data_IF_126099279472
#
_entry.id   IF_126099279472
#
_cell.length_a   1.000
_cell.length_b   1.000
_cell.length_c   1.000
_cell.angle_alpha   90.00
_cell.angle_beta   90.00
_cell.angle_gamma   90.00
#
_symmetry.space_group_name_H-M   'P 1'
#
loop_
_entity.id
_entity.type
_entity.pdbx_description
1 polymer ?
#
# COMPACT_ATOMS: atom_id res chain seq x y z
N UNK A 1 -17.66 15.12 3.31
CA UNK A 1 -16.81 14.24 3.87
C UNK A 1 -15.26 14.56 3.33
N UNK A 2 -14.01 14.73 4.70
CA UNK A 2 -12.82 14.89 4.42
C UNK A 2 -12.36 13.45 3.71
N UNK A 3 -11.88 13.18 1.98
CA UNK A 3 -11.53 12.17 1.45
C UNK A 3 -9.76 12.32 1.83
N UNK A 4 -9.53 13.46 2.51
CA UNK A 4 -8.19 13.23 2.44
C UNK A 4 -7.33 12.77 3.81
N UNK A 5 -8.62 13.37 4.78
CA UNK A 5 -8.53 12.50 6.52
C UNK A 5 -8.66 10.95 6.07
N UNK A 6 -9.67 10.70 5.31
CA UNK A 6 -10.19 9.30 5.06
C UNK A 6 -9.06 8.62 4.23
N UNK A 7 -7.94 8.92 3.36
CA UNK A 7 -6.75 8.44 3.12
C UNK A 7 -5.30 8.08 3.84
N UNK A 8 -5.37 9.12 4.83
CA UNK A 8 -4.95 9.21 5.61
C UNK A 8 -4.58 8.26 6.84
N UNK A 9 -5.96 8.01 7.30
CA UNK A 9 -6.15 7.25 8.39
C UNK A 9 -6.14 6.20 7.79
N UNK A 10 -6.57 5.58 6.48
CA UNK A 10 -6.15 4.27 6.11
C UNK A 10 -5.06 3.97 6.19
N UNK A 11 -3.98 4.96 5.23
CA UNK A 11 -2.65 4.25 5.28
C UNK A 11 -1.94 4.30 6.51
N UNK A 12 -2.31 4.99 7.86
CA UNK A 12 -1.33 5.06 8.84
C UNK A 12 -2.11 3.74 9.64
N UNK A 13 -3.30 3.49 9.40
CA UNK A 13 -3.87 1.96 10.22
C UNK A 13 -3.54 1.01 9.26
N UNK A 14 -3.08 0.93 8.28
CA UNK A 14 -2.65 -0.22 7.81
C UNK A 14 -1.24 -0.68 7.66
N UNK A 15 -0.19 0.60 8.22
CA UNK A 15 1.21 0.38 8.49
C UNK A 15 1.00 0.12 9.69
N UNK A 16 -0.03 0.31 10.61
CA UNK A 16 0.36 -0.25 12.17
C UNK A 16 -0.49 -1.58 12.25
N UNK A 17 -1.77 -1.86 11.42
CA UNK A 17 -1.94 -3.59 11.67
C UNK A 17 -0.63 -4.56 10.94
N UNK A 18 0.20 -3.83 9.34
CA UNK A 18 0.90 -5.00 9.06
C UNK A 18 2.05 -5.35 10.29
N UNK A 19 2.34 -3.74 10.64
CA UNK A 19 3.45 -3.92 11.10
C UNK A 19 3.52 -4.65 12.75
N UNK A 20 1.95 -4.54 13.41
CA UNK A 20 1.48 -5.43 14.49
C UNK A 20 1.50 -6.64 13.96
N UNK A 21 1.29 -7.75 12.82
CA UNK A 21 1.35 -8.64 12.67
C UNK A 21 2.57 -9.28 12.55
N UNK A 22 3.74 -8.88 12.31
CA UNK A 22 4.96 -9.24 12.08
C UNK A 22 5.90 -8.59 13.46
N UNK A 23 5.24 -8.12 14.05
CA UNK A 23 6.33 -7.43 15.47
C UNK A 23 6.90 -6.32 15.03
N UNK A 24 7.07 -5.84 14.09
CA UNK A 24 7.99 -4.83 13.49
C UNK A 24 7.58 -3.47 13.68
N UNK A 25 6.57 -3.07 14.22
CA UNK A 25 5.47 -1.64 14.68
C UNK A 25 6.56 -1.10 15.60
N UNK A 26 7.06 0.32 15.40
CA UNK A 26 7.55 1.03 15.99
C UNK A 26 6.87 2.45 15.80
N UNK A 27 6.24 3.05 17.24
CA UNK A 27 5.63 4.31 17.43
C UNK A 27 6.04 5.18 18.42
N UNK A 28 6.36 6.66 18.29
CA UNK A 28 6.70 8.00 19.00
C UNK A 28 5.74 8.76 18.87
N UNK A 29 5.30 8.97 19.53
CA UNK A 29 4.20 10.04 19.19
C UNK A 29 3.22 10.02 18.17
N UNK A 30 3.67 11.04 17.31
CA UNK A 30 2.85 11.16 15.75
C UNK A 30 3.46 10.31 14.76
N UNK A 31 4.82 9.85 15.08
CA UNK A 31 5.55 9.09 13.92
C UNK A 31 5.18 7.36 14.14
N UNK A 32 5.44 7.04 13.30
CA UNK A 32 5.19 5.37 13.30
C UNK A 32 6.54 4.88 12.23
N UNK A 33 6.70 3.59 12.62
CA UNK A 33 7.47 2.43 11.42
C UNK A 33 7.23 1.43 11.90
N UNK A 34 7.17 0.74 10.42
CA UNK A 34 7.07 -0.95 10.29
C UNK A 34 7.88 -1.00 9.07
N UNK A 35 8.65 -2.40 9.54
CA UNK A 35 9.55 -3.25 8.61
C UNK A 35 8.95 -4.31 7.96
N UNK A 36 9.22 -4.87 6.40
CA UNK A 36 8.98 -6.30 6.60
C UNK A 36 9.76 -7.65 6.38
N UNK A 37 11.25 -7.03 7.13
CA UNK A 37 12.71 -7.23 7.34
C UNK A 37 12.92 -8.02 5.98
N UNK A 38 12.31 -7.50 4.37
CA UNK A 38 13.13 -7.33 3.45
C UNK A 38 13.89 -5.91 3.02
N UNK A 39 14.91 -6.69 2.10
CA UNK A 39 16.04 -5.09 1.79
C UNK A 39 15.33 -4.63 0.86
N UNK A 40 14.08 -3.93 0.57
CA UNK A 40 13.26 -3.26 0.28
C UNK A 40 12.79 -2.12 0.17
N UNK A 41 12.93 -0.65 0.08
CA UNK A 41 12.32 0.52 0.95
C UNK A 41 11.02 0.77 0.57
N UNK A 42 10.79 0.47 -0.32
CA UNK A 42 9.10 0.30 -0.72
C UNK A 42 8.31 -0.74 -0.56
N UNK A 43 8.63 -0.97 1.02
CA UNK A 43 7.41 -2.06 1.92
C UNK A 43 7.90 -2.24 2.85
N UNK A 44 9.15 -0.97 3.23
CA UNK A 44 10.06 -0.77 4.90
C UNK A 44 9.29 1.14 5.00
N UNK A 45 7.77 0.86 6.03
CA UNK A 45 7.97 2.56 6.09
C UNK A 45 7.58 3.08 7.38
N UNK A 46 8.26 4.74 7.14
CA UNK A 46 8.24 5.56 8.05
C UNK A 46 7.03 6.75 7.59
N UNK A 47 6.46 6.92 9.24
CA UNK A 47 5.30 7.77 8.55
C UNK A 47 5.20 9.07 9.56
N UNK A 48 4.85 10.24 9.31
CA UNK A 48 4.23 11.30 10.31
C UNK A 48 2.72 11.64 10.44
N UNK A 49 2.31 11.86 11.21
CA UNK A 49 0.87 11.79 11.41
C UNK A 49 0.92 13.27 11.40
N UNK A 50 1.76 14.25 11.91
CA UNK A 50 1.25 15.49 11.67
C UNK A 50 2.88 16.18 11.57
N UNK A 51 2.87 17.38 11.82
CA UNK A 51 4.18 18.36 10.99
C UNK A 51 5.31 18.09 12.21
N UNK A 52 6.25 18.00 12.00
CA UNK A 52 7.58 17.58 13.07
C UNK A 52 7.89 18.54 13.11
N UNK A 53 8.31 18.45 14.39
CA UNK A 53 9.07 19.60 15.51
C UNK A 53 10.13 19.21 15.43
N UNK A 54 11.50 20.68 16.40
CA UNK A 54 12.46 20.46 16.60
C UNK A 54 12.93 18.81 17.38
N UNK A 55 11.85 18.65 18.73
CA UNK A 55 11.72 17.58 19.56
C UNK A 55 11.38 16.14 18.72
N UNK A 56 10.97 16.13 17.67
CA UNK A 56 10.87 14.47 16.87
C UNK A 56 12.66 14.43 16.33
N UNK A 57 13.41 15.25 16.17
CA UNK A 57 15.07 15.17 15.39
C UNK A 57 15.77 14.03 16.20
N UNK A 58 15.91 13.82 17.20
CA UNK A 58 16.02 12.72 17.93
C UNK A 58 15.39 11.36 17.80
N UNK A 59 13.89 11.47 17.75
CA UNK A 59 13.17 9.78 17.16
C UNK A 59 13.55 9.68 15.65
N UNK A 60 14.14 11.03 14.70
CA UNK A 60 14.09 10.34 13.12
C UNK A 60 15.71 10.12 13.47
N UNK A 61 16.96 10.46 14.23
CA UNK A 61 18.10 9.80 14.20
C UNK A 61 17.75 8.19 14.82
N UNK A 62 16.76 7.89 15.68
CA UNK A 62 17.09 6.47 16.02
C UNK A 62 16.28 5.62 15.42
N UNK A 63 15.41 6.01 13.99
CA UNK A 63 14.87 5.52 13.52
C UNK A 63 15.78 4.80 12.23
N UNK A 64 16.62 5.86 12.20
CA UNK A 64 17.46 6.04 10.80
C UNK A 64 18.39 5.23 11.78
N UNK A 65 19.35 4.96 12.66
CA UNK A 65 19.98 4.07 13.44
C UNK A 65 18.95 2.25 13.55
N UNK A 66 18.24 2.44 13.72
CA UNK A 66 17.20 1.01 13.50
C UNK A 66 17.34 -0.11 12.39
N UNK A 67 17.08 0.90 10.91
CA UNK A 67 17.02 0.41 9.89
C UNK A 67 18.27 0.11 9.81
N UNK A 68 19.68 0.96 9.79
CA UNK A 68 20.85 0.70 9.48
C UNK A 68 21.24 -0.57 10.48
N UNK A 69 20.91 -0.77 11.55
CA UNK A 69 21.43 -2.22 12.15
C UNK A 69 20.83 -3.18 12.08
N UNK A 70 19.57 -2.73 11.12
CA UNK A 70 19.10 -4.23 10.42
C UNK A 70 19.20 -4.41 8.95
N UNK A 71 20.20 -3.52 8.52
CA UNK A 71 20.84 -3.44 7.12
C UNK A 71 19.57 -3.25 6.14
N UNK A 72 18.38 -2.45 6.75
CA UNK A 72 17.01 -2.05 5.68
C UNK A 72 17.63 -0.85 5.45
N UNK A 73 16.70 -0.47 3.90
CA UNK A 73 16.02 0.45 3.90
C UNK A 73 14.65 1.15 3.97
N UNK A 74 14.15 1.95 4.05
CA UNK A 74 12.82 2.47 4.30
C UNK A 74 12.49 3.53 3.47
N UNK A 75 11.26 3.73 3.24
CA UNK A 75 10.80 4.95 2.91
C UNK A 75 10.04 6.02 3.34
N UNK A 76 10.11 7.32 4.54
CA UNK A 76 9.24 7.92 4.73
C UNK A 76 8.33 8.32 4.04
N UNK A 77 6.71 8.24 4.25
CA UNK A 77 5.54 8.57 3.57
C UNK A 77 5.44 9.83 4.38
N UNK A 78 4.87 11.38 3.79
CA UNK A 78 4.60 12.41 4.63
C UNK A 78 3.12 12.95 3.23
N UNK A 79 1.83 12.38 4.13
CA UNK A 79 0.49 12.90 3.95
C UNK A 79 -0.06 14.53 4.21
N UNK A 80 -0.73 14.99 3.66
CA UNK A 80 -0.86 16.79 3.44
C UNK A 80 -1.19 17.41 4.96
N UNK A 81 -1.59 16.12 6.17
CA UNK A 81 -1.47 16.37 7.55
C UNK A 81 -0.29 16.31 8.36
N UNK A 82 0.73 15.37 7.74
CA UNK A 82 2.16 15.79 7.90
C UNK A 82 2.89 16.65 7.42
N UNK A 83 2.32 17.37 6.05
CA UNK A 83 3.56 18.36 5.34
C UNK A 83 3.72 19.77 5.88
N UNK A 84 5.22 20.22 5.99
CA UNK A 84 5.09 21.12 6.17
C UNK A 84 6.88 21.70 6.11
N UNK A 85 7.21 22.94 5.83
CA UNK A 85 8.43 23.39 5.24
C UNK A 85 9.17 22.88 6.43
N UNK A 86 9.10 22.93 8.05
CA UNK A 86 9.70 22.30 8.68
C UNK A 86 9.89 20.66 8.69
N UNK A 87 8.82 20.51 8.58
CA UNK A 87 9.17 18.48 8.26
C UNK A 87 10.30 18.22 7.44
N UNK A 88 9.87 18.85 5.73
CA UNK A 88 11.19 19.13 5.14
C UNK A 88 12.59 19.30 5.31
N UNK A 89 12.81 20.54 6.16
CA UNK A 89 13.88 20.72 6.49
C UNK A 89 14.36 19.76 7.34
N UNK A 90 13.82 19.09 8.18
CA UNK A 90 14.47 18.14 9.64
C UNK A 90 14.72 17.46 8.70
N UNK A 91 13.89 16.79 7.73
CA UNK A 91 14.05 15.29 6.91
C UNK A 91 15.31 15.30 6.24
N UNK A 92 15.58 16.67 5.26
CA UNK A 92 16.87 17.13 4.61
C UNK A 92 17.95 17.11 5.67
N UNK A 93 17.92 17.69 7.07
CA UNK A 93 19.30 17.66 7.56
C UNK A 93 19.47 16.71 8.07
N UNK A 94 18.37 15.71 8.43
CA UNK A 94 18.61 13.97 8.67
C UNK A 94 19.43 13.71 7.62
N UNK A 95 19.33 13.95 6.43
CA UNK A 95 20.24 12.89 5.11
C UNK A 95 19.04 12.62 4.00
N UNK A 96 17.71 13.32 4.61
CA UNK A 96 16.97 12.42 3.23
C UNK A 96 16.28 13.46 2.27
N UNK A 97 15.74 12.94 1.10
CA UNK A 97 15.80 13.54 -0.04
C UNK A 97 13.98 13.05 -0.19
N UNK A 98 13.47 14.05 -0.69
CA UNK A 98 12.38 13.88 -1.49
C UNK A 98 12.97 13.08 -2.73
N UNK A 99 12.11 11.91 -3.12
CA UNK A 99 12.20 11.37 -4.24
C UNK A 99 10.87 11.22 -5.46
N UNK A 100 9.95 10.97 -4.47
CA UNK A 100 8.16 11.31 -5.60
C UNK A 100 7.63 12.15 -4.43
N UNK A 101 6.37 12.44 -5.43
CA UNK A 101 5.09 12.97 -5.38
C UNK A 101 3.97 11.91 -5.48
N UNK A 102 3.60 11.24 -4.95
CA UNK A 102 2.49 10.11 -5.10
C UNK A 102 1.04 10.16 -5.01
N UNK A 103 0.41 10.52 -6.41
CA UNK A 103 -1.07 10.74 -6.27
C UNK A 103 -1.87 9.84 -5.22
N UNK A 104 -2.69 10.43 -4.62
CA UNK A 104 -3.63 9.47 -3.33
C UNK A 104 -5.18 10.06 -4.15
N UNK A 105 -5.35 8.74 -4.64
CA UNK A 105 -7.32 8.59 -5.42
C UNK A 105 -7.93 8.01 -4.92
N UNK A 106 -9.05 8.68 -4.63
CA UNK A 106 -10.26 8.01 -4.10
C UNK A 106 -11.37 7.80 -5.50
N UNK A 107 -12.32 6.60 -5.27
CA UNK A 107 -13.84 6.59 -5.72
C UNK A 107 -15.05 6.30 -5.08
N UNK A 108 -15.75 7.04 -5.43
CA UNK A 108 -17.52 7.09 -4.83
C UNK A 108 -17.71 5.59 -5.09
N UNK A 109 -18.74 4.84 -4.76
CA UNK A 109 -18.63 3.36 -4.71
C UNK A 109 -20.10 3.55 -5.07
N UNK A 110 -20.71 4.59 -5.09
CA UNK A 110 -22.13 5.46 -5.39
C UNK A 110 -22.51 5.20 -6.94
N UNK A 111 -21.28 6.40 -6.80
CA UNK A 111 -21.50 6.45 -8.79
C UNK A 111 -20.78 5.09 -9.57
N UNK A 112 -21.62 4.67 -10.18
CA UNK A 112 -21.52 3.91 -11.18
C UNK A 112 -20.38 3.74 -11.62
N UNK A 113 -19.67 3.74 -11.59
CA UNK A 113 -17.74 3.69 -12.64
C UNK A 113 -17.99 2.32 -13.72
N UNK A 114 -18.75 3.00 -14.57
CA UNK A 114 -19.10 2.34 -16.18
C UNK A 114 -17.86 0.64 -15.66
N UNK A 115 -19.02 -0.37 -16.16
CA UNK A 115 -18.96 -1.65 -16.38
C UNK A 115 -18.22 -0.82 -17.92
N UNK A 116 -16.88 -1.34 -18.28
CA UNK A 116 -16.17 -1.00 -19.17
C UNK A 116 -16.15 -2.80 -19.52
N UNK A 117 -16.07 -2.88 -20.78
CA UNK A 117 -16.17 -4.45 -21.38
C UNK A 117 -15.13 -5.29 -20.27
N UNK A 118 -15.41 -6.03 -19.30
CA UNK A 118 -15.08 -6.75 -18.59
C UNK A 118 -14.25 -8.25 -19.49
N UNK A 119 -13.29 -8.41 -19.94
CA UNK A 119 -12.21 -9.72 -20.37
C UNK A 119 -13.19 -10.44 -19.70
N UNK A 120 -13.89 -11.71 -20.99
CA UNK A 120 -14.66 -12.85 -20.41
C UNK A 120 -13.79 -13.76 -19.83
N UNK A 121 -12.43 -13.42 -20.31
CA UNK A 121 -11.28 -14.60 -19.63
C UNK A 121 -10.68 -14.23 -18.59
N UNK A 122 -11.07 -13.35 -17.70
CA UNK A 122 -10.80 -13.06 -16.50
C UNK A 122 -11.68 -13.70 -15.28
N UNK A 123 -11.57 -14.35 -14.27
CA UNK A 123 -11.92 -14.22 -13.36
C UNK A 123 -11.36 -14.01 -11.85
N UNK A 124 -11.80 -13.59 -10.76
CA UNK A 124 -11.52 -13.11 -9.48
C UNK A 124 -12.42 -14.49 -8.82
N UNK A 125 -10.95 -14.90 -7.71
CA UNK A 125 -11.34 -15.08 -6.49
C UNK A 125 -10.37 -14.75 -5.45
N UNK A 126 -11.07 -14.70 -3.76
CA UNK A 126 -10.70 -14.60 -2.74
C UNK A 126 -9.92 -15.47 -2.31
N UNK A 127 -8.90 -14.69 -1.60
CA UNK A 127 -7.39 -15.88 -0.93
C UNK A 127 -8.21 -16.27 0.31
N UNK A 128 -8.66 -17.59 0.41
CA UNK A 128 -8.82 -18.54 1.68
C UNK A 128 -8.32 -19.59 2.84
N UNK A 129 -7.31 -19.87 2.08
CA UNK A 129 -6.30 -20.29 2.68
C UNK A 129 -4.78 -20.25 2.57
N UNK A 130 -3.60 -21.00 3.23
CA UNK A 130 -2.58 -20.73 2.72
C UNK A 130 -1.91 -21.13 1.38
N UNK A 131 -2.76 -22.03 1.07
CA UNK A 131 -2.09 -22.51 -0.56
C UNK A 131 -2.34 -21.41 -1.62
N UNK A 132 -3.82 -20.80 -1.16
CA UNK A 132 -4.08 -19.42 -1.85
C UNK A 132 -3.22 -18.36 -1.19
N UNK A 133 -3.14 -17.98 -0.66
CA UNK A 133 -1.85 -17.38 -0.29
C UNK A 133 -0.85 -17.35 -0.51
N UNK A 134 0.33 -18.41 -0.58
CA UNK A 134 1.26 -19.02 -1.10
C UNK A 134 1.21 -18.68 -2.80
N UNK A 135 0.13 -18.55 -3.49
CA UNK A 135 0.31 -18.04 -4.86
C UNK A 135 -0.17 -16.13 -4.78
N UNK A 136 -1.06 -15.96 -4.14
CA UNK A 136 -0.83 -14.42 -4.05
C UNK A 136 0.57 -13.89 -3.71
N UNK A 137 1.22 -14.77 -3.03
CA UNK A 137 2.77 -14.07 -2.74
C UNK A 137 3.42 -14.03 -4.05
N UNK A 138 3.77 -14.94 -4.24
CA UNK A 138 4.39 -15.68 -5.61
C UNK A 138 3.66 -14.73 -7.08
N UNK A 139 2.69 -13.53 -7.40
CA UNK A 139 2.16 -13.58 -8.47
C UNK A 139 2.57 -11.83 -7.75
N UNK A 140 2.47 -11.15 -6.32
CA UNK A 140 2.89 -10.21 -6.17
C UNK A 140 4.42 -9.90 -6.09
N UNK A 141 5.35 -10.71 -5.76
CA UNK A 141 6.27 -10.56 -5.60
C UNK A 141 7.02 -10.68 -7.11
N UNK A 142 6.31 -10.78 -8.21
CA UNK A 142 7.08 -11.18 -9.36
C UNK A 142 6.15 -9.87 -10.25
N UNK A 143 4.75 -10.09 -10.25
CA UNK A 143 4.22 -9.10 -10.48
C UNK A 143 4.75 -7.23 -10.22
N UNK A 144 5.40 -6.96 -8.89
CA UNK A 144 5.98 -6.10 -8.70
C UNK A 144 7.68 -5.67 -9.19
N UNK A 145 8.33 -6.84 -9.80
CA UNK A 145 9.53 -7.02 -9.76
C UNK A 145 10.57 -7.26 -8.86
N UNK A 146 9.98 -7.58 -7.60
CA UNK A 146 10.84 -7.18 -6.10
C UNK A 146 12.05 -7.91 -7.02
N UNK A 147 13.44 -7.78 -5.94
CA UNK A 147 14.44 -8.33 -6.43
C UNK A 147 14.76 -9.89 -5.63
N UNK A 148 15.17 -10.64 -6.05
CA UNK A 148 15.29 -11.95 -5.85
C UNK A 148 15.74 -12.24 -4.62
N UNK A 149 16.90 -11.41 -3.67
CA UNK A 149 17.17 -11.66 -2.60
C UNK A 149 16.24 -10.98 -1.65
N UNK A 150 15.23 -10.72 -1.64
CA UNK A 150 14.06 -10.09 -0.92
C UNK A 150 12.91 -11.64 -0.63
N UNK A 151 13.12 -12.45 -1.32
CA UNK A 151 12.17 -13.39 -1.76
C UNK A 151 11.74 -13.98 -0.26
N UNK A 152 12.53 -14.65 0.25
CA UNK A 152 12.20 -15.25 2.08
C UNK A 152 11.40 -13.89 2.72
N UNK A 153 12.21 -13.06 2.92
CA UNK A 153 11.71 -12.12 3.89
C UNK A 153 10.17 -11.79 3.60
N UNK A 154 10.45 -11.56 2.15
CA UNK A 154 8.42 -10.41 1.11
C UNK A 154 7.70 -12.02 1.87
N UNK A 155 8.32 -13.10 1.63
CA UNK A 155 7.41 -14.51 1.69
C UNK A 155 7.04 -14.58 2.86
N UNK A 156 8.28 -14.18 4.11
CA UNK A 156 7.82 -14.46 5.58
C UNK A 156 6.59 -13.40 6.31
N UNK A 157 7.13 -12.18 5.66
CA UNK A 157 6.00 -11.15 5.78
C UNK A 157 4.39 -11.69 5.50
N UNK A 158 3.89 -11.93 4.44
CA UNK A 158 3.02 -11.87 3.59
C UNK A 158 2.39 -12.91 4.32
N UNK A 159 3.35 -14.46 4.67
CA UNK A 159 2.73 -15.32 5.61
C UNK A 159 2.42 -15.58 6.82
N UNK A 160 2.16 -13.81 6.92
CA UNK A 160 1.90 -13.03 8.59
C UNK A 160 0.12 -12.39 8.43
N UNK A 161 -0.15 -12.50 7.32
CA UNK A 161 -1.71 -12.33 6.78
C UNK A 161 -2.81 -12.73 7.95
N UNK A 162 -3.19 -12.44 8.46
CA UNK A 162 -4.73 -12.50 8.74
C UNK A 162 -5.63 -13.18 7.58
N UNK A 163 -6.14 -14.01 7.27
CA UNK A 163 -7.02 -14.25 6.64
C UNK A 163 -8.55 -14.89 7.44
N UNK A 164 -8.62 -14.78 8.88
CA UNK A 164 -9.85 -14.81 9.23
C UNK A 164 -11.42 -14.21 8.99
N UNK A 165 -12.48 -14.76 8.92
CA UNK A 165 -13.74 -14.05 8.54
C UNK A 165 -13.82 -12.62 8.72
N UNK A 166 -13.34 -11.86 10.14
CA UNK A 166 -12.87 -11.12 10.15
C UNK A 166 -12.11 -9.97 10.92
N UNK A 167 -10.84 -10.42 9.71
CA UNK A 167 -9.57 -9.51 9.15
C UNK A 167 -10.26 -8.47 8.92
N UNK A 168 -9.58 -6.97 8.86
CA UNK A 168 -9.90 -6.12 8.18
C UNK A 168 -9.32 -5.87 6.48
N UNK A 169 -8.68 -7.01 6.26
CA UNK A 169 -8.27 -7.26 4.97
C UNK A 169 -8.76 -8.44 4.26
N UNK A 170 -9.17 -8.52 2.57
CA UNK A 170 -9.36 -9.58 2.29
C UNK A 170 -8.11 -9.30 0.63
N UNK A 171 -7.73 -10.42 0.80
CA UNK A 171 -6.74 -10.70 -0.87
C UNK A 171 -7.31 -11.47 -1.75
N UNK A 172 -7.43 -10.80 -2.76
CA UNK A 172 -7.84 -11.02 -4.16
C UNK A 172 -6.73 -11.80 -4.79
N UNK A 173 -7.20 -12.84 -5.78
CA UNK A 173 -6.45 -13.24 -7.00
C UNK A 173 -7.18 -13.11 -8.41
N UNK A 174 -6.54 -12.88 -9.39
CA UNK A 174 -7.22 -12.41 -10.96
C UNK A 174 -6.60 -14.12 -11.33
N UNK A 175 -7.69 -14.81 -12.31
CA UNK A 175 -7.33 -15.25 -13.47
C UNK A 175 -7.20 -15.25 -14.56
N UNK A 176 -6.01 -15.59 -15.83
CA UNK A 176 -6.88 -15.17 -16.83
C UNK A 176 -6.45 -16.40 -17.47
N UNK A 177 -7.54 -17.04 -18.04
CA UNK A 177 -7.82 -18.11 -18.64
C UNK A 177 -6.84 -19.63 -17.74
N UNK A 178 -7.79 -19.45 -16.41
CA UNK A 178 -7.58 -19.99 -15.29
C UNK A 178 -5.86 -19.81 -14.53
N UNK A 179 -5.33 -19.53 -15.01
CA UNK A 179 -4.38 -19.30 -14.56
C UNK A 179 -3.77 -18.10 -13.88
N UNK A 180 -3.34 -17.88 -12.08
CA UNK A 180 -3.17 -16.41 -11.20
C UNK A 180 -2.38 -15.72 -12.15
N UNK A 181 -2.89 -14.43 -12.20
CA UNK A 181 -2.04 -13.10 -13.06
C UNK A 181 -1.70 -11.93 -12.02
N UNK A 182 -2.62 -11.91 -11.21
CA UNK A 182 -2.82 -10.49 -10.60
C UNK A 182 -3.28 -10.41 -9.10
N UNK A 183 -2.93 -9.55 -8.24
CA UNK A 183 -3.21 -9.89 -7.26
C UNK A 183 -3.91 -7.74 -6.51
N UNK A 184 -4.83 -8.16 -5.48
CA UNK A 184 -5.07 -6.75 -4.77
C UNK A 184 -5.46 -7.26 -3.41
N UNK A 185 -5.22 -6.20 -2.47
CA UNK A 185 -5.56 -6.46 -1.27
C UNK A 185 -6.74 -5.15 -0.65
N UNK A 186 -7.86 -5.80 -0.29
CA UNK A 186 -8.76 -4.67 0.62
C UNK A 186 -8.47 -4.49 1.85
N UNK A 187 -8.29 -3.19 2.59
CA UNK A 187 -8.37 -3.07 3.94
C UNK A 187 -9.08 -1.84 4.54
N UNK A 188 -9.59 -2.49 5.43
CA UNK A 188 -10.54 -1.44 5.93
C UNK A 188 -10.19 -1.10 7.17
N UNK A 189 -10.67 0.02 7.71
CA UNK A 189 -10.79 1.03 8.96
C UNK A 189 -11.90 2.08 9.25
N UNK A 190 -12.47 2.29 10.01
CA UNK A 190 -13.65 2.98 10.69
C UNK A 190 -14.56 2.90 9.23
N UNK A 191 -14.45 4.52 8.41
CA UNK A 191 -15.30 4.47 7.91
C UNK A 191 -14.47 4.40 6.02
N UNK A 192 -13.37 3.91 5.90
CA UNK A 192 -12.30 4.24 4.91
C UNK A 192 -12.19 2.52 4.57
N UNK A 193 -12.01 2.32 3.07
CA UNK A 193 -11.67 1.55 2.85
C UNK A 193 -10.40 1.71 1.94
N UNK A 194 -9.14 1.03 1.93
CA UNK A 194 -8.33 1.06 0.79
C UNK A 194 -7.61 -0.39 -0.23
N UNK A 195 -7.42 -0.06 -1.01
CA UNK A 195 -7.12 -0.71 -1.82
C UNK A 195 -5.73 -0.81 -1.84
N UNK A 196 -4.74 -2.34 -1.78
CA UNK A 196 -3.15 -2.28 -1.80
C UNK A 196 -3.01 -3.76 -2.64
N UNK A 197 -1.73 -3.80 -2.85
CA UNK A 197 -0.90 -4.42 -3.60
C UNK A 197 -1.47 -5.08 -4.90
N UNK A 198 -2.33 -3.80 -5.66
CA UNK A 198 -2.42 -4.28 -6.71
C UNK A 198 -1.11 -4.35 -8.01
N UNK A 199 -1.36 -5.64 -8.26
CA UNK A 199 0.07 -5.70 -9.37
C UNK A 199 -0.40 -7.05 -10.35
N UNK A 200 0.40 -7.16 -11.49
CA UNK A 200 -0.31 -7.86 -12.43
C UNK A 200 1.32 -8.35 -13.17
N UNK A 201 1.26 -9.66 -13.26
CA UNK A 201 2.74 -10.65 -13.96
C UNK A 201 2.90 -9.76 -15.52
N UNK A 202 3.84 -9.01 -16.00
CA UNK A 202 4.31 -8.78 -16.67
C UNK A 202 4.11 -9.02 -18.06
N UNK A 203 3.53 -10.38 -18.03
CA UNK A 203 3.24 -11.02 -19.27
C UNK A 203 1.90 -10.88 -19.78
N UNK A 204 1.28 -10.43 -18.42
CA UNK A 204 -0.60 -10.60 -18.51
C UNK A 204 -0.77 -9.25 -18.46
N UNK A 205 0.10 -8.17 -18.08
CA UNK A 205 -0.27 -6.03 -17.91
C UNK A 205 -0.72 -6.07 -19.42
N UNK A 206 -1.73 -5.08 -19.49
CA UNK A 206 -2.78 -4.46 -20.63
C UNK A 206 -3.46 -5.28 -21.38
N UNK A 207 -3.85 -6.41 -20.44
CA UNK A 207 -5.36 -7.41 -20.84
C UNK A 207 -6.74 -7.59 -19.80
N UNK A 208 -6.10 -6.39 -18.93
CA UNK A 208 -7.93 -6.19 -18.22
C UNK A 208 -7.38 -6.20 -16.70
N UNK A 209 -6.89 -7.81 -16.56
CA UNK A 209 -7.00 -8.05 -14.95
C UNK A 209 -6.56 -7.29 -13.92
N UNK A 210 -5.74 -5.99 -14.33
CA UNK A 210 -5.85 -5.36 -13.21
C UNK A 210 -7.05 -4.11 -13.10
N UNK A 211 -7.33 -4.12 -13.75
CA UNK A 211 -8.91 -3.25 -13.66
C UNK A 211 -9.64 -4.34 -13.79
N UNK A 212 -10.00 -5.60 -13.64
CA UNK A 212 -11.02 -6.29 -13.12
C UNK A 212 -10.97 -6.51 -11.64
N UNK A 213 -9.66 -6.74 -11.05
CA UNK A 213 -9.44 -7.41 -9.39
C UNK A 213 -9.35 -5.71 -8.68
N UNK A 214 -9.33 -4.49 -9.49
CA UNK A 214 -9.27 -3.19 -8.61
C UNK A 214 -11.15 -3.32 -8.47
N UNK A 215 -11.82 -3.49 -9.56
CA UNK A 215 -13.13 -3.11 -9.57
C UNK A 215 -14.10 -4.57 -8.70
N UNK A 216 -13.08 -5.71 -8.21
CA UNK A 216 -13.75 -6.50 -7.52
C UNK A 216 -13.41 -5.99 -5.75
N UNK A 217 -12.40 -5.56 -5.16
CA UNK A 217 -12.21 -5.63 -4.42
C UNK A 217 -13.02 -3.73 -4.35
N UNK A 218 -13.13 -2.88 -5.12
CA UNK A 218 -14.17 -1.74 -4.73
C UNK A 218 -15.84 -2.59 -4.71
N UNK A 219 -15.90 -2.95 -5.17
CA UNK A 219 -17.65 -4.35 -5.17
C UNK A 219 -17.53 -5.23 -3.30
N UNK A 220 -16.57 -5.32 -3.26
CA UNK A 220 -16.42 -6.03 -1.75
C UNK A 220 -16.16 -4.50 -0.41
N UNK A 221 -15.40 -3.78 -0.89
CA UNK A 221 -15.90 -2.22 -0.23
C UNK A 221 -17.08 -2.00 -0.12
N UNK A 222 -17.85 -2.38 -0.99
CA UNK A 222 -19.24 -1.64 -1.27
C UNK A 222 -20.43 -2.59 -0.62
N UNK A 223 -20.02 -3.97 -0.84
CA UNK A 223 -20.67 -4.62 -0.21
C UNK A 223 -20.82 -4.93 1.35
N UNK A 224 -19.62 -4.35 1.71
CA UNK A 224 -19.27 -3.97 3.28
C UNK A 224 -19.58 -2.75 3.97
N UNK A 225 -20.90 -2.25 3.04
CA UNK A 225 -20.95 -0.80 3.57
C UNK A 225 -20.00 0.25 3.41
N UNK A 226 -19.22 0.51 2.82
CA UNK A 226 -18.38 1.70 2.67
C UNK A 226 -18.58 2.23 1.60
N UNK A 227 -18.84 3.64 1.54
CA UNK A 227 -18.94 4.49 0.55
C UNK A 227 -17.77 5.01 -0.89
N UNK A 228 -16.49 5.27 0.21
CA UNK A 228 -15.97 5.63 -0.77
C UNK A 228 -14.57 4.38 -0.22
N UNK A 229 -13.71 4.21 -1.75
CA UNK A 229 -12.33 3.35 -1.66
C UNK A 229 -11.20 4.60 -2.02
N UNK A 230 -10.18 3.88 -1.60
CA UNK A 230 -9.05 4.76 -1.56
C UNK A 230 -7.73 4.21 -2.01
N UNK A 231 -6.81 4.69 -2.46
CA UNK A 231 -5.38 3.95 -3.13
C UNK A 231 -4.14 4.89 -3.06
N UNK A 232 -3.31 4.54 -3.43
CA UNK A 232 -2.09 5.20 -3.76
C UNK A 232 -1.27 4.96 -5.57
N UNK A 233 -1.09 5.89 -5.96
CA UNK A 233 -1.70 5.48 -7.62
C UNK A 233 0.29 5.41 -7.81
N UNK A 234 0.79 3.97 -8.38
CA UNK A 234 1.88 4.48 -8.85
C UNK A 234 1.81 4.71 -10.71
N UNK A 235 3.14 5.46 -11.18
CA UNK A 235 2.89 5.91 -12.29
C UNK A 235 2.14 4.76 -13.44
N UNK A 236 2.45 3.08 -13.70
CA UNK A 236 1.80 2.58 -14.25
C UNK A 236 0.53 2.19 -13.38
N UNK A 237 -0.08 2.15 -12.54
CA UNK A 237 -1.55 1.66 -12.09
C UNK A 237 -2.50 2.77 -12.37
N UNK A 238 -2.06 4.30 -12.71
CA UNK A 238 -2.79 5.29 -12.84
C UNK A 238 -4.03 5.57 -13.74
N UNK A 239 -3.45 5.08 -14.87
CA UNK A 239 -4.41 4.77 -15.88
C UNK A 239 -5.46 3.96 -15.87
N UNK A 240 -5.31 2.81 -14.80
CA UNK A 240 -6.13 1.38 -14.62
C UNK A 240 -7.25 2.58 -13.22
N UNK A 241 -6.98 2.81 -12.76
CA UNK A 241 -7.54 3.43 -11.10
C UNK A 241 -8.60 4.24 -12.04
N UNK A 242 -8.05 5.47 -12.73
CA UNK A 242 -9.25 6.48 -13.75
C UNK A 242 -10.09 6.06 -14.62
N UNK A 243 -9.64 4.50 -15.17
CA UNK A 243 -10.93 3.64 -15.85
C UNK A 243 -11.92 2.73 -15.32
N UNK A 244 -11.07 2.72 -13.58
CA UNK A 244 -11.98 2.24 -12.56
C UNK A 244 -13.14 3.35 -11.57
N UNK A 245 -12.66 4.66 -11.99
CA UNK A 245 -13.55 5.84 -11.15
C UNK A 245 -12.91 6.94 -10.47
N UNK A 246 -10.90 6.43 -10.16
CA UNK A 246 -10.65 7.23 -8.90
C UNK A 246 -10.42 8.62 -9.77
N UNK A 247 -10.34 9.66 -8.66
CA UNK A 247 -10.11 10.58 -8.97
C UNK A 247 -8.83 11.02 -8.07
N UNK A 248 -7.64 11.98 -8.35
CA UNK A 248 -6.59 12.47 -7.36
C UNK A 248 -7.16 13.32 -6.23
N UNK A 249 -7.10 12.80 -5.04
CA UNK A 249 -6.97 14.36 -4.11
C UNK A 249 -6.22 15.05 -3.16
N UNK A 250 -4.82 14.05 -3.21
CA UNK A 250 -3.80 15.01 -2.55
C UNK A 250 -2.53 13.79 -3.55
N UNK A 251 -1.31 14.09 -2.70
CA UNK A 251 0.07 13.21 -3.04
C UNK A 251 0.15 13.26 -1.76
N UNK A 252 0.85 12.53 -1.27
CA UNK A 252 1.95 11.82 -0.39
C UNK A 252 3.69 12.34 -0.78
N UNK A 253 4.12 12.63 -0.44
CA UNK A 253 5.79 12.78 -0.62
C UNK A 253 6.25 11.83 0.47
N UNK A 254 7.53 11.53 -0.83
CA UNK A 254 8.36 10.20 -0.25
C UNK A 254 9.38 10.60 -0.35
N UNK A 255 10.07 10.15 0.96
CA UNK A 255 11.77 10.56 0.91
C UNK A 255 12.04 9.19 1.37
N UNK A 256 13.40 9.36 1.21
CA UNK A 256 14.58 8.40 1.51
C UNK A 256 16.16 8.65 1.85
N UNK A 257 16.81 8.07 1.93
CA UNK A 257 18.08 8.60 2.80
C UNK A 257 18.71 8.89 1.57
N UNK A 258 19.89 9.74 1.08
CA UNK A 258 20.66 9.75 0.39
C UNK A 258 21.60 8.70 0.28
N UNK A 259 21.90 8.06 -0.97
CA UNK A 259 22.85 6.98 -0.80
C UNK A 259 24.34 8.02 -0.86
N UNK A 260 25.02 7.64 0.03
CA UNK A 260 26.63 8.52 -0.16
C UNK A 260 27.00 7.84 -1.49
#
# INVERSE_FOLDING_TARGET
MDLIKHIEENFFAVCRYWGGLNSSLIQAGSIGAMNTGAAIADINWVWNEKPLTNDDAKFIADIKEIYKKLNLHFWWWIYPGGQSPKTSSLLQNAGLRLIEKVPCMAADLNDSASEGPSPNNVTISLVKDKNDLLIWEDISFHGFEMPQRSREQYGAFVSSFDLAAQSPQKLFLAYFDGKPVSTSLLFTHKNSAGIYYVSTLPAFRNKGSGLKITQAAMQAAKESGFKNVILQATPLGAKVYIRAGFKEYCRAEIYKLSTS
#
